data_IF_144637970404
#
_entry.id   IF_144637970404
#
_cell.length_a   1.000
_cell.length_b   1.000
_cell.length_c   1.000
_cell.angle_alpha   90.00
_cell.angle_beta   90.00
_cell.angle_gamma   90.00
#
_symmetry.space_group_name_H-M   'P 1'
#
loop_
_entity.id
_entity.type
_entity.pdbx_description
1 polymer ?
#
# COMPACT_ATOMS: atom_id res chain seq x y z
N UNK A 1 7.82 17.63 18.59
CA UNK A 1 8.61 16.86 19.38
C UNK A 1 9.91 16.90 19.60
N UNK A 2 11.01 16.84 18.87
CA UNK A 2 12.48 17.21 18.83
C UNK A 2 12.29 17.97 19.45
N UNK A 3 12.06 19.68 19.01
CA UNK A 3 12.24 20.35 19.69
C UNK A 3 11.89 20.79 21.48
N UNK A 4 10.26 20.16 21.29
CA UNK A 4 10.24 20.16 22.90
C UNK A 4 11.17 19.53 23.87
N UNK A 5 11.64 18.55 23.16
CA UNK A 5 12.43 17.44 23.71
C UNK A 5 14.00 18.00 23.61
N UNK A 6 14.56 18.61 23.56
CA UNK A 6 15.83 19.86 23.57
C UNK A 6 15.78 20.73 24.31
N UNK A 7 14.15 21.36 24.12
CA UNK A 7 14.62 22.30 24.38
C UNK A 7 13.40 22.97 26.24
N UNK A 8 12.45 22.05 26.61
CA UNK A 8 11.70 22.06 27.59
C UNK A 8 12.05 21.22 28.68
N UNK A 9 12.80 20.75 28.39
CA UNK A 9 13.41 20.14 29.70
C UNK A 9 13.21 19.89 31.21
N UNK A 10 12.82 21.43 31.31
CA UNK A 10 12.86 21.99 32.47
C UNK A 10 11.74 22.40 33.28
N UNK A 11 10.14 22.50 32.55
CA UNK A 11 9.08 22.47 33.13
C UNK A 11 8.38 21.37 32.66
N UNK A 12 8.05 20.38 33.64
CA UNK A 12 7.03 19.09 33.13
C UNK A 12 5.65 19.66 32.53
N UNK A 13 4.93 20.47 32.94
CA UNK A 13 3.77 20.93 32.77
C UNK A 13 3.43 22.07 31.62
N UNK A 14 4.12 21.76 30.79
CA UNK A 14 3.94 22.46 29.30
C UNK A 14 4.52 21.78 27.96
N UNK A 15 4.83 20.07 28.59
CA UNK A 15 4.72 18.63 27.60
C UNK A 15 3.45 18.59 27.41
N UNK A 16 2.50 18.86 27.60
CA UNK A 16 1.06 18.65 27.18
C UNK A 16 0.51 19.73 26.29
N UNK A 17 -0.11 19.19 24.80
CA UNK A 17 -0.15 19.96 23.64
C UNK A 17 -2.13 20.12 23.42
N UNK A 18 -2.16 21.13 23.85
CA UNK A 18 -3.71 21.39 22.83
C UNK A 18 -3.99 20.38 21.86
N UNK A 19 -5.48 19.82 21.95
CA UNK A 19 -5.95 19.24 20.99
C UNK A 19 -6.39 19.93 19.68
N UNK A 20 -6.33 21.32 19.34
CA UNK A 20 -6.48 22.32 18.78
C UNK A 20 -5.30 22.64 17.67
N UNK A 21 -4.45 22.46 18.91
CA UNK A 21 -3.08 22.63 17.48
C UNK A 21 -2.40 21.37 16.74
N UNK A 22 -3.37 20.07 17.49
CA UNK A 22 -2.50 18.66 16.96
C UNK A 22 -3.09 18.34 15.75
N UNK A 23 -4.30 19.28 15.46
CA UNK A 23 -5.43 18.82 14.50
C UNK A 23 -4.64 18.03 12.93
N UNK A 24 -3.79 19.31 12.15
CA UNK A 24 -3.58 19.59 10.82
C UNK A 24 -2.56 17.72 11.11
N UNK A 25 -2.31 18.08 11.92
CA UNK A 25 -1.33 16.60 11.99
C UNK A 25 -2.00 15.07 12.30
N UNK A 26 -3.07 15.41 13.14
CA UNK A 26 -4.35 14.50 12.92
C UNK A 26 -4.89 13.96 11.88
N UNK A 27 -5.55 15.27 11.14
CA UNK A 27 -5.49 15.59 9.71
C UNK A 27 -5.05 14.22 8.62
N UNK A 28 -3.62 14.70 8.74
CA UNK A 28 -2.57 14.20 7.15
C UNK A 28 -2.46 12.65 8.16
N UNK A 29 -2.41 11.89 9.24
CA UNK A 29 -2.25 10.95 9.54
C UNK A 29 -3.21 9.96 9.47
N UNK A 30 -4.65 10.26 9.60
CA UNK A 30 -5.88 9.46 9.32
C UNK A 30 -6.02 9.62 7.70
N UNK A 31 -5.76 10.56 7.15
CA UNK A 31 -5.92 10.50 5.53
C UNK A 31 -5.42 9.70 4.93
N UNK A 32 -3.79 9.69 5.46
CA UNK A 32 -2.94 9.35 5.32
C UNK A 32 -2.85 7.37 4.90
N UNK A 33 -3.63 6.98 6.81
CA UNK A 33 -3.68 5.51 6.64
C UNK A 33 -5.33 5.19 5.93
N UNK A 34 -6.00 5.91 5.95
CA UNK A 34 -7.50 5.69 5.04
C UNK A 34 -6.69 5.51 3.69
N UNK A 35 -5.97 6.47 2.76
CA UNK A 35 -5.60 6.99 1.44
C UNK A 35 -4.83 5.42 1.13
N UNK A 36 -3.57 5.26 2.41
CA UNK A 36 -3.15 3.40 2.34
C UNK A 36 -4.25 2.39 2.04
N UNK A 37 -5.27 2.60 2.99
CA UNK A 37 -6.20 1.22 3.17
C UNK A 37 -7.16 1.31 1.28
N UNK A 38 -7.77 2.34 1.18
CA UNK A 38 -8.37 2.71 -0.13
C UNK A 38 -7.48 2.42 -1.42
N UNK A 39 -6.32 2.73 -1.45
CA UNK A 39 -5.20 2.88 -2.60
C UNK A 39 -5.37 1.30 -2.95
N UNK A 40 -5.16 0.16 -1.90
CA UNK A 40 -4.66 -1.08 -1.37
C UNK A 40 -5.74 -1.56 -2.42
N UNK A 41 -7.62 -1.05 -2.29
CA UNK A 41 -8.32 -1.70 -2.74
C UNK A 41 -8.37 -1.00 -4.06
N UNK A 42 -8.13 0.40 -4.44
CA UNK A 42 -7.82 0.91 -5.48
C UNK A 42 -7.66 -0.12 -6.97
N UNK A 43 -5.97 -0.53 -6.38
CA UNK A 43 -5.21 -1.51 -7.18
C UNK A 43 -5.93 -2.58 -7.45
N UNK A 44 -6.40 -3.50 -5.92
CA UNK A 44 -6.83 -4.83 -6.37
C UNK A 44 -8.48 -4.69 -7.91
N UNK A 45 -9.03 -3.33 -7.43
CA UNK A 45 -10.48 -3.21 -8.37
C UNK A 45 -9.57 -3.47 -9.76
N UNK A 46 -8.46 -2.47 -10.10
CA UNK A 46 -7.57 -2.62 -11.62
C UNK A 46 -7.64 -3.75 -12.01
N UNK A 47 -7.40 -4.83 -11.28
CA UNK A 47 -6.69 -5.97 -11.75
C UNK A 47 -7.72 -6.77 -11.94
N UNK A 48 -8.35 -6.42 -11.07
CA UNK A 48 -10.13 -7.34 -11.43
C UNK A 48 -10.61 -6.89 -12.61
N UNK A 49 -10.66 -6.05 -13.02
CA UNK A 49 -11.26 -5.46 -14.38
C UNK A 49 -10.35 -5.85 -15.39
N UNK A 50 -9.12 -5.68 -15.21
CA UNK A 50 -7.93 -6.12 -15.98
C UNK A 50 -7.74 -7.46 -16.42
N UNK A 51 -8.33 -8.75 -15.56
CA UNK A 51 -8.55 -9.81 -15.56
C UNK A 51 -10.05 -10.09 -16.43
N UNK A 52 -10.77 -9.64 -15.96
CA UNK A 52 -12.44 -9.80 -16.31
C UNK A 52 -12.33 -8.96 -17.93
N UNK A 53 -12.10 -7.68 -18.42
CA UNK A 53 -12.14 -7.56 -19.32
C UNK A 53 -11.50 -7.57 -20.72
N UNK A 54 -11.79 -8.66 -21.57
CA UNK A 54 -11.00 -8.92 -23.19
C UNK A 54 -10.44 -7.91 -23.74
N UNK A 55 -10.74 -6.90 -23.23
CA UNK A 55 -10.27 -5.11 -24.67
C UNK A 55 -9.62 -4.76 -23.74
N UNK A 56 -8.84 -4.74 -22.62
CA UNK A 56 -8.04 -4.02 -21.91
C UNK A 56 -6.86 -3.56 -22.49
N UNK A 57 -7.31 -2.46 -23.12
CA UNK A 57 -6.08 -1.20 -23.78
C UNK A 57 -5.42 -0.58 -22.68
N UNK A 58 -4.01 0.03 -22.84
CA UNK A 58 -3.17 0.97 -22.09
C UNK A 58 -4.16 2.20 -21.95
N UNK A 59 -4.94 2.83 -22.94
CA UNK A 59 -5.45 3.99 -22.95
C UNK A 59 -6.95 3.66 -21.68
N UNK A 60 -7.50 2.33 -21.96
CA UNK A 60 -8.74 2.73 -20.92
C UNK A 60 -7.40 2.24 -18.99
N UNK A 61 -6.37 1.70 -19.31
CA UNK A 61 -6.13 1.46 -17.78
C UNK A 61 -5.79 2.52 -17.14
N UNK A 62 -4.84 3.53 -18.06
CA UNK A 62 -4.87 5.10 -17.66
C UNK A 62 -5.88 5.68 -17.31
N UNK A 63 -7.34 5.74 -17.76
CA UNK A 63 -8.54 6.22 -17.15
C UNK A 63 -8.83 5.80 -16.08
N UNK A 64 -8.86 4.32 -15.84
CA UNK A 64 -9.03 4.14 -14.71
C UNK A 64 -8.26 3.95 -13.42
N UNK A 65 -7.40 4.19 -13.64
CA UNK A 65 -6.14 4.60 -12.72
C UNK A 65 -5.87 5.81 -12.16
N UNK A 66 -6.12 6.61 -12.94
CA UNK A 66 -7.20 8.29 -12.40
C UNK A 66 -8.20 8.51 -12.01
N UNK A 67 -9.03 7.44 -12.50
CA UNK A 67 -10.53 7.82 -11.24
C UNK A 67 -10.94 7.34 -10.38
N UNK A 68 -9.87 6.02 -10.57
CA UNK A 68 -9.79 5.45 -8.16
C UNK A 68 -8.80 6.03 -7.76
N UNK A 69 -7.79 6.80 -7.89
CA UNK A 69 -6.70 7.48 -7.38
C UNK A 69 -7.70 8.99 -7.18
N UNK A 70 -8.52 9.79 -7.77
CA UNK A 70 -9.09 10.50 -7.65
C UNK A 70 -10.40 10.28 -6.61
N UNK A 71 -11.08 8.88 -6.63
CA UNK A 71 -11.88 8.97 -5.30
C UNK A 71 -11.22 8.44 -4.67
N UNK A 72 -10.24 7.60 -4.38
CA UNK A 72 -9.23 7.35 -3.04
C UNK A 72 -9.00 8.75 -2.23
N UNK A 73 -8.51 9.44 -3.09
CA UNK A 73 -8.13 11.02 -1.88
C UNK A 73 -9.51 11.64 -1.54
N UNK A 74 -10.69 11.73 -2.12
CA UNK A 74 -11.59 12.17 -1.78
C UNK A 74 -12.33 11.57 -0.64
N UNK A 75 -12.09 10.10 -0.70
CA UNK A 75 -12.41 9.51 0.56
C UNK A 75 -11.51 9.66 1.55
N UNK A 76 -10.58 9.52 1.27
CA UNK A 76 -9.41 9.86 2.41
C UNK A 76 -9.53 10.74 3.36
N UNK A 77 -9.98 12.37 2.50
CA UNK A 77 -10.31 13.53 3.13
C UNK A 77 -12.19 13.45 3.74
N UNK A 78 -12.73 12.62 3.14
CA UNK A 78 -14.18 12.23 3.93
C UNK A 78 -13.92 11.81 5.20
N UNK A 79 -13.10 10.41 5.13
CA UNK A 79 -12.95 9.76 5.99
C UNK A 79 -12.48 10.57 7.43
N UNK A 80 -11.45 11.03 7.59
CA UNK A 80 -11.19 12.33 8.77
C UNK A 80 -12.69 13.05 8.74
N UNK A 81 -12.90 13.48 8.34
CA UNK A 81 -14.52 14.27 8.34
C UNK A 81 -15.26 13.53 9.44
N UNK A 82 -15.49 12.24 8.83
CA UNK A 82 -16.16 11.38 9.71
C UNK A 82 -15.70 11.05 11.07
N UNK A 83 -14.67 10.76 11.24
CA UNK A 83 -13.91 10.49 12.73
C UNK A 83 -13.95 11.45 14.01
N UNK A 84 -14.00 12.51 13.27
CA UNK A 84 -13.69 13.94 13.81
C UNK A 84 -15.07 14.30 14.32
N UNK A 85 -16.44 14.41 13.80
CA UNK A 85 -17.53 15.04 13.64
C UNK A 85 -18.27 15.46 14.70
N UNK A 86 -17.45 15.32 16.35
CA UNK A 86 -18.41 15.80 16.98
C UNK A 86 -17.56 16.60 18.37
N UNK A 87 -16.06 15.84 18.32
CA UNK A 87 -15.21 16.15 19.78
C UNK A 87 -15.14 17.90 19.43
N UNK A 88 -15.41 18.14 20.95
CA UNK A 88 -14.84 19.13 21.64
C UNK A 88 -13.53 19.35 21.92
N UNK A 89 -12.43 19.73 20.93
CA UNK A 89 -11.03 19.82 21.10
C UNK A 89 -10.34 20.65 22.08
N UNK A 90 -10.98 20.13 23.50
CA UNK A 90 -11.21 21.26 24.59
C UNK A 90 -9.89 20.10 25.30
N UNK A 91 -9.62 19.15 24.79
CA UNK A 91 -8.63 18.42 25.87
C UNK A 91 -6.94 18.85 25.49
N UNK A 92 -6.51 17.85 26.19
CA UNK A 92 -5.01 18.03 26.16
C UNK A 92 -4.40 16.34 26.24
N UNK A 93 -3.28 16.20 25.05
CA UNK A 93 -2.82 15.44 24.41
C UNK A 93 -1.18 15.42 24.78
N UNK A 94 -0.83 14.36 25.21
CA UNK A 94 0.74 14.16 25.21
C UNK A 94 1.33 13.74 23.86
N UNK A 95 0.84 13.56 22.91
CA UNK A 95 1.24 12.85 21.67
C UNK A 95 -0.08 13.37 20.80
N UNK A 96 0.07 13.64 19.43
CA UNK A 96 -1.34 13.83 18.44
C UNK A 96 -1.10 12.63 17.65
N UNK A 97 -0.47 11.60 17.52
CA UNK A 97 -0.88 10.48 17.67
C UNK A 97 -1.71 9.28 18.34
N UNK A 98 -1.93 9.26 19.17
CA UNK A 98 -3.26 8.74 20.34
C UNK A 98 -4.26 9.56 20.35
N UNK A 99 -5.41 8.97 20.10
CA UNK A 99 -6.90 9.74 20.07
C UNK A 99 -6.89 10.10 21.41
N UNK A 100 -8.00 10.90 21.86
CA UNK A 100 -8.38 11.39 22.51
C UNK A 100 -9.85 10.44 23.63
N UNK A 101 -9.35 10.34 24.70
CA UNK A 101 -10.78 9.47 25.15
C UNK A 101 -12.05 9.78 24.83
N UNK A 102 -12.43 10.55 24.23
CA UNK A 102 -13.99 11.16 24.04
C UNK A 102 -13.43 10.59 22.37
N UNK A 103 -13.17 10.15 21.97
CA UNK A 103 -13.02 9.53 20.29
C UNK A 103 -12.48 8.53 20.44
N UNK A 104 -12.15 8.15 21.52
CA UNK A 104 -11.27 6.38 21.62
C UNK A 104 -12.23 5.18 20.90
N UNK A 105 -13.29 5.52 21.15
CA UNK A 105 -14.70 4.80 20.79
C UNK A 105 -14.89 4.37 19.35
N UNK A 106 -14.72 5.86 18.41
CA UNK A 106 -14.57 5.53 17.40
C UNK A 106 -13.31 5.55 16.73
N UNK A 107 -12.12 5.64 16.96
CA UNK A 107 -11.10 5.00 16.29
C UNK A 107 -10.97 3.64 16.33
N UNK A 108 -11.38 2.84 17.45
CA UNK A 108 -11.59 1.35 17.48
C UNK A 108 -12.55 0.77 16.54
N UNK A 109 -13.68 1.56 16.44
CA UNK A 109 -14.59 1.71 15.19
C UNK A 109 -13.93 1.23 13.25
N UNK A 110 -13.22 2.78 13.59
CA UNK A 110 -11.77 2.85 12.50
C UNK A 110 -11.19 1.52 12.08
N UNK A 111 -11.12 0.95 13.17
CA UNK A 111 -9.12 -0.01 13.06
C UNK A 111 -9.70 -1.08 12.91
N UNK A 112 -11.26 -1.76 13.40
CA UNK A 112 -11.72 -2.72 13.13
C UNK A 112 -12.13 -2.66 12.09
N UNK A 113 -13.38 -1.81 11.33
CA UNK A 113 -13.21 -1.83 9.92
C UNK A 113 -12.15 -1.86 8.87
N UNK A 114 -11.08 -0.95 9.23
CA UNK A 114 -9.52 -1.83 8.80
C UNK A 114 -8.85 -2.79 8.33
N UNK A 115 -9.08 -3.43 9.43
CA UNK A 115 -9.31 -4.93 9.86
C UNK A 115 -9.83 -5.43 8.77
N UNK A 116 -10.90 -5.47 9.16
CA UNK A 116 -12.27 -6.20 8.02
C UNK A 116 -11.57 -5.98 6.35
N UNK A 117 -11.42 -4.63 6.27
CA UNK A 117 -11.36 -4.30 4.99
C UNK A 117 -9.85 -4.97 4.42
N UNK A 118 -8.42 -4.92 5.11
CA UNK A 118 -7.58 -5.41 4.45
C UNK A 118 -7.43 -7.21 4.87
N UNK A 119 -8.68 -7.78 5.12
CA UNK A 119 -8.86 -9.03 5.43
C UNK A 119 -9.89 -9.43 4.18
N UNK A 120 -10.46 -8.77 3.78
CA UNK A 120 -11.33 -8.76 2.57
C UNK A 120 -10.56 -8.51 1.39
N UNK A 121 -9.58 -7.56 1.25
CA UNK A 121 -8.39 -6.97 0.44
C UNK A 121 -7.43 -8.73 0.03
N UNK A 122 -7.36 -9.04 1.10
CA UNK A 122 -6.28 -10.28 1.12
C UNK A 122 -7.03 -11.58 0.63
N UNK A 123 -8.32 -11.84 0.30
CA UNK A 123 -9.05 -12.65 0.21
C UNK A 123 -9.15 -12.59 -1.32
N UNK A 124 -9.85 -11.67 -2.14
CA UNK A 124 -9.86 -10.86 -3.21
C UNK A 124 -8.60 -11.26 -3.66
N UNK A 125 -7.49 -10.42 -3.50
CA UNK A 125 -6.05 -10.76 -3.72
C UNK A 125 -5.66 -12.22 -4.19
N UNK A 126 -5.78 -13.35 -3.11
CA UNK A 126 -5.88 -14.59 -3.31
C UNK A 126 -6.52 -14.85 -4.66
N UNK A 127 -7.58 -14.80 -4.56
CA UNK A 127 -8.94 -15.00 -5.66
C UNK A 127 -8.85 -14.93 -6.85
N UNK A 128 -8.03 -13.97 -7.19
CA UNK A 128 -8.03 -13.06 -8.42
C UNK A 128 -6.75 -13.86 -8.58
N UNK A 129 -5.61 -13.88 -7.51
CA UNK A 129 -4.03 -14.38 -8.40
C UNK A 129 -4.80 -16.13 -8.83
N UNK A 130 -5.49 -16.73 -7.91
CA UNK A 130 -5.85 -18.57 -8.64
C UNK A 130 -6.65 -18.13 -9.80
N UNK A 131 -7.64 -17.22 -10.18
CA UNK A 131 -8.14 -17.35 -11.04
C UNK A 131 -6.88 -17.24 -12.48
N UNK A 132 -6.01 -16.11 -12.45
CA UNK A 132 -5.12 -15.56 -13.26
C UNK A 132 -4.20 -16.69 -13.83
N UNK A 133 -3.92 -17.71 -12.52
CA UNK A 133 -3.21 -19.12 -12.29
C UNK A 133 -3.71 -19.56 -13.58
N UNK A 134 -5.50 -20.30 -13.27
CA UNK A 134 -6.02 -20.92 -14.11
C UNK A 134 -5.76 -20.72 -15.64
N UNK A 135 -6.06 -19.19 -15.48
CA UNK A 135 -6.14 -18.44 -17.11
C UNK A 135 -5.03 -18.97 -18.06
N UNK A 136 -3.94 -19.05 -17.01
CA UNK A 136 -1.97 -19.00 -17.88
C UNK A 136 -2.08 -20.40 -18.39
N UNK A 137 -2.56 -21.18 -17.57
CA UNK A 137 -2.99 -22.89 -18.04
C UNK A 137 -3.54 -22.92 -19.11
N UNK A 138 -5.19 -22.08 -19.65
CA UNK A 138 -6.15 -22.73 -20.65
C UNK A 138 -5.71 -21.78 -22.02
N UNK A 139 -4.49 -21.02 -22.21
CA UNK A 139 -3.98 -20.38 -23.19
C UNK A 139 -2.71 -20.85 -23.52
N UNK A 140 -2.10 -21.71 -23.15
CA UNK A 140 -1.05 -22.25 -23.75
C UNK A 140 -0.12 -21.92 -24.90
N UNK A 141 -0.67 -21.97 -25.81
CA UNK A 141 -0.56 -21.99 -27.13
C UNK A 141 -0.39 -20.81 -28.13
N UNK A 142 -0.70 -19.43 -27.26
CA UNK A 142 -0.75 -17.95 -27.51
C UNK A 142 0.07 -17.21 -27.37
N UNK A 143 1.14 -17.11 -27.81
CA UNK A 143 2.54 -16.34 -27.38
C UNK A 143 2.54 -15.00 -27.09
N UNK A 144 2.10 -14.11 -27.50
CA UNK A 144 1.44 -12.98 -27.37
C UNK A 144 0.56 -12.58 -26.61
N UNK A 145 -0.56 -13.00 -26.21
CA UNK A 145 -0.86 -13.66 -24.94
C UNK A 145 -0.83 -13.87 -23.40
N UNK A 146 0.23 -14.75 -24.24
CA UNK A 146 0.68 -15.26 -23.02
C UNK A 146 1.83 -14.06 -22.20
N UNK A 147 2.49 -13.11 -23.01
CA UNK A 147 3.54 -12.21 -22.41
C UNK A 147 2.64 -11.30 -21.48
N UNK A 148 1.56 -10.97 -21.86
CA UNK A 148 0.65 -9.51 -21.54
C UNK A 148 0.01 -10.53 -20.15
N UNK A 149 0.04 -11.77 -20.25
CA UNK A 149 -1.09 -11.90 -19.20
C UNK A 149 0.34 -12.63 -18.47
N UNK A 150 1.16 -12.94 -18.70
CA UNK A 150 2.49 -12.93 -17.71
C UNK A 150 2.83 -12.29 -16.60
N UNK A 151 2.83 -10.98 -17.10
CA UNK A 151 3.10 -9.16 -16.81
C UNK A 151 1.99 -9.30 -15.75
N UNK A 152 1.07 -8.97 -16.18
CA UNK A 152 -0.44 -9.01 -14.92
C UNK A 152 -0.46 -10.00 -13.92
N UNK A 153 -0.49 -11.53 -14.44
CA UNK A 153 -0.01 -12.47 -13.15
C UNK A 153 1.21 -12.00 -12.02
N UNK A 154 2.45 -11.60 -12.07
CA UNK A 154 3.11 -11.04 -11.71
C UNK A 154 2.68 -9.99 -10.84
N UNK A 155 2.60 -8.71 -11.73
CA UNK A 155 2.19 -7.93 -10.66
C UNK A 155 1.33 -8.22 -9.68
N UNK A 156 0.16 -9.23 -10.31
CA UNK A 156 -1.00 -9.71 -9.19
C UNK A 156 -0.51 -10.38 -8.18
N UNK A 157 0.85 -11.26 -8.18
CA UNK A 157 1.31 -12.18 -6.89
C UNK A 157 2.51 -11.06 -5.86
N UNK A 158 2.48 -10.01 -6.25
CA UNK A 158 3.19 -8.33 -5.65
C UNK A 158 1.77 -7.54 -4.74
N UNK A 159 0.54 -7.57 -5.38
CA UNK A 159 -0.17 -6.83 -4.69
C UNK A 159 -0.54 -7.68 -3.67
N UNK A 160 -0.70 -9.56 -4.09
CA UNK A 160 -0.94 -10.14 -2.94
C UNK A 160 0.15 -10.73 -1.36
N UNK A 161 1.31 -10.20 -2.16
CA UNK A 161 2.73 -10.22 -0.86
C UNK A 161 2.33 -8.58 -0.12
N UNK A 162 2.45 -7.60 -0.90
CA UNK A 162 1.71 -6.49 -0.39
C UNK A 162 0.58 -6.24 0.27
N UNK A 163 -0.86 -7.20 0.22
CA UNK A 163 -1.77 -7.59 0.77
C UNK A 163 -1.51 -8.41 2.78
N UNK A 164 -1.19 -9.44 2.45
CA UNK A 164 -0.76 -10.22 3.21
C UNK A 164 0.05 -9.22 4.16
N UNK A 165 1.45 -8.75 3.60
CA UNK A 165 1.68 -7.55 5.07
C UNK A 165 1.44 -6.86 5.27
N UNK A 166 0.45 -6.16 4.75
CA UNK A 166 -0.55 -5.03 5.52
C UNK A 166 -1.49 -5.95 6.45
N UNK A 167 -1.94 -6.62 5.96
CA UNK A 167 -3.14 -7.70 7.19
C UNK A 167 -1.96 -8.28 8.06
N UNK A 168 -1.27 -8.41 8.31
CA UNK A 168 0.02 -8.62 9.34
C UNK A 168 0.39 -7.97 10.36
N UNK A 169 0.69 -6.51 9.37
CA UNK A 169 1.13 -5.62 10.34
C UNK A 169 -0.13 -5.04 11.05
N UNK A 170 -1.43 -4.95 10.35
CA UNK A 170 -2.68 -4.11 10.27
C UNK A 170 -3.50 -4.88 11.93
N UNK A 171 -3.11 -6.34 11.82
CA UNK A 171 -3.41 -7.40 12.53
C UNK A 171 -2.65 -7.30 13.85
N UNK A 172 -1.28 -6.78 14.06
CA UNK A 172 -0.19 -6.34 15.00
C UNK A 172 -0.68 -5.42 15.60
N UNK A 173 -0.64 -4.45 15.15
CA UNK A 173 -1.42 -2.80 15.50
C UNK A 173 -2.69 -3.25 16.49
N UNK A 174 -4.02 -3.56 16.11
CA UNK A 174 -5.38 -4.05 16.28
C UNK A 174 -5.03 -4.80 18.05
N UNK A 175 -4.27 -6.23 17.69
CA UNK A 175 -4.03 -6.84 18.74
C UNK A 175 -3.06 -6.26 19.90
N UNK A 176 -1.83 -5.49 19.63
CA UNK A 176 -1.20 -4.72 20.57
C UNK A 176 -1.63 -3.86 21.53
N UNK A 177 -2.56 -2.91 20.53
CA UNK A 177 -3.62 -1.95 21.35
C UNK A 177 -4.59 -2.68 22.07
N UNK A 178 -4.64 -4.39 21.85
CA UNK A 178 -5.86 -4.20 22.64
C UNK A 178 -4.90 -5.15 24.12
N UNK A 179 -3.94 -5.44 24.03
CA UNK A 179 -3.07 -6.29 24.68
C UNK A 179 -2.83 -5.14 25.94
N UNK A 180 -2.45 -3.77 24.87
CA UNK A 180 -1.56 -2.88 25.91
C UNK A 180 -2.99 -2.09 26.83
N UNK A 181 -4.30 -2.19 26.04
CA UNK A 181 -5.75 -1.78 26.87
C UNK A 181 -6.04 -2.89 27.73
N UNK A 182 -5.36 -3.79 27.64
CA UNK A 182 -5.56 -4.97 28.81
C UNK A 182 -5.38 -4.57 30.28
N UNK A 183 -3.90 -4.88 29.46
CA UNK A 183 -2.99 -3.92 31.02
C UNK A 183 -2.96 -3.05 31.64
N UNK A 184 -3.62 -1.59 31.03
CA UNK A 184 -2.93 -0.28 31.37
C UNK A 184 -3.15 0.24 32.69
N UNK A 185 -3.67 -0.65 33.21
CA UNK A 185 -4.16 -0.36 34.86
C UNK A 185 -2.85 -0.93 35.96
N UNK A 186 -1.94 -1.28 34.97
CA UNK A 186 -0.86 -2.59 35.49
C UNK A 186 0.67 -2.04 35.06
N UNK A 187 0.43 -0.80 34.61
CA UNK A 187 1.51 -0.68 33.87
C UNK A 187 1.58 0.93 34.38
N UNK A 188 2.99 1.53 34.35
CA UNK A 188 3.28 2.83 34.33
C UNK A 188 3.27 3.47 32.82
N UNK A 189 2.11 4.66 33.21
CA UNK A 189 2.46 5.42 31.79
C UNK A 189 3.19 5.68 31.29
N UNK A 190 4.48 6.12 31.62
CA UNK A 190 5.55 6.09 30.52
C UNK A 190 5.82 4.51 29.65
N UNK A 191 6.22 3.63 30.48
CA UNK A 191 5.94 2.33 29.92
C UNK A 191 5.11 1.99 29.11
N UNK A 192 3.81 2.41 28.89
CA UNK A 192 2.34 2.41 28.00
C UNK A 192 2.47 3.20 26.63
N UNK A 193 3.27 4.54 26.73
CA UNK A 193 3.55 5.25 26.07
C UNK A 193 5.03 4.80 24.99
N UNK A 194 5.72 4.38 25.46
CA UNK A 194 6.87 3.73 25.02
C UNK A 194 6.47 2.17 23.93
N UNK A 195 5.83 1.74 24.35
CA UNK A 195 5.09 0.50 24.07
C UNK A 195 4.19 0.68 22.89
N UNK A 196 3.17 1.85 22.97
CA UNK A 196 2.51 2.18 21.92
C UNK A 196 3.03 2.50 20.64
N UNK A 197 4.09 3.36 20.77
CA UNK A 197 5.32 4.22 19.56
C UNK A 197 5.57 2.86 18.93
N UNK A 198 6.15 1.99 19.80
CA UNK A 198 7.06 0.42 19.17
C UNK A 198 5.92 -0.07 18.28
N UNK A 199 4.39 -0.78 19.07
CA UNK A 199 3.28 -0.83 17.98
C UNK A 199 2.93 -0.67 17.10
N UNK A 200 3.25 0.58 16.62
CA UNK A 200 2.30 1.72 16.06
C UNK A 200 3.02 1.30 14.72
N UNK A 201 2.43 0.41 13.70
CA UNK A 201 2.74 -0.38 12.54
C UNK A 201 2.83 0.35 11.35
N UNK A 202 1.91 1.13 11.44
CA UNK A 202 1.65 2.46 9.78
C UNK A 202 2.23 2.99 9.67
N UNK A 203 3.67 3.48 9.96
CA UNK A 203 4.65 3.98 9.40
C UNK A 203 5.20 2.70 8.58
N UNK A 204 5.61 1.86 8.74
CA UNK A 204 6.35 0.55 8.35
C UNK A 204 5.28 0.37 7.02
N UNK A 205 4.14 -0.06 7.49
CA UNK A 205 3.10 -0.09 5.93
C UNK A 205 3.17 0.94 5.04
N UNK A 206 3.09 2.33 5.83
CA UNK A 206 3.67 3.69 4.53
C UNK A 206 4.57 2.87 3.88
N UNK A 207 5.97 3.10 4.28
CA UNK A 207 7.11 2.89 3.56
C UNK A 207 6.95 1.86 2.76
N UNK A 208 6.26 0.28 3.05
CA UNK A 208 6.57 -0.65 2.19
C UNK A 208 5.75 -0.40 1.00
N UNK A 209 4.92 0.00 1.29
CA UNK A 209 4.28 0.35 -0.47
C UNK A 209 5.11 0.88 -1.66
N UNK A 210 5.74 2.32 -1.23
CA UNK A 210 6.75 2.90 -2.42
C UNK A 210 7.99 2.19 -2.55
N UNK A 211 8.31 1.43 -1.73
CA UNK A 211 9.46 0.60 -1.99
C UNK A 211 9.55 -0.68 -2.84
N UNK A 212 7.66 -1.30 -2.78
CA UNK A 212 7.67 -2.38 -3.89
C UNK A 212 7.63 -1.81 -5.20
N UNK A 213 6.65 -0.31 -4.72
CA UNK A 213 6.09 0.11 -6.22
C UNK A 213 7.45 0.55 -7.06
N UNK A 214 8.79 0.66 -6.61
CA UNK A 214 9.66 1.13 -7.34
C UNK A 214 10.61 0.06 -7.82
N UNK A 215 10.64 -1.43 -6.97
CA UNK A 215 11.50 -2.35 -6.80
C UNK A 215 10.77 -2.64 -8.39
N UNK A 216 9.34 -2.54 -8.57
CA UNK A 216 8.35 -3.05 -9.66
C UNK A 216 8.62 -2.28 -11.21
N UNK A 217 8.46 -1.25 -10.59
CA UNK A 217 9.09 -0.46 -11.74
C UNK A 217 10.51 -0.05 -12.28
N UNK A 218 11.87 -0.79 -11.26
CA UNK A 218 13.36 -0.56 -12.06
C UNK A 218 13.16 -2.20 -12.59
N UNK A 219 12.49 -3.67 -12.02
CA UNK A 219 12.18 -5.00 -12.40
C UNK A 219 11.54 -4.87 -13.96
N UNK A 220 10.39 -3.98 -13.98
CA UNK A 220 9.82 -4.30 -15.85
C UNK A 220 11.03 -2.92 -16.43
N UNK A 221 11.83 -2.15 -16.29
CA UNK A 221 12.56 -1.39 -17.12
C UNK A 221 13.72 -2.58 -17.19
N UNK A 222 13.99 -3.42 -16.57
CA UNK A 222 15.37 -4.32 -16.47
C UNK A 222 14.97 -5.48 -17.95
N UNK A 223 13.63 -5.80 -17.25
CA UNK A 223 13.38 -6.63 -18.18
C UNK A 223 12.78 -6.76 -19.75
N UNK A 224 12.18 -5.43 -20.05
CA UNK A 224 12.19 -4.54 -21.21
C UNK A 224 13.53 -4.19 -22.10
N UNK A 225 14.87 -4.03 -21.22
CA UNK A 225 15.95 -4.08 -21.83
C UNK A 225 16.27 -5.25 -22.20
N UNK A 226 16.36 -6.33 -21.02
CA UNK A 226 16.98 -7.64 -21.48
C UNK A 226 16.55 -7.92 -22.94
N UNK A 227 14.51 -7.74 -23.36
CA UNK A 227 13.84 -8.35 -24.05
C UNK A 227 14.35 -7.63 -25.38
N UNK A 228 14.53 -5.76 -25.12
CA UNK A 228 15.27 -5.43 -26.99
C UNK A 228 16.33 -6.21 -26.96
N UNK A 229 17.16 -6.00 -25.61
CA UNK A 229 18.80 -6.56 -26.51
C UNK A 229 18.42 -8.24 -26.89
N UNK A 230 17.86 -9.12 -26.58
CA UNK A 230 17.91 -10.47 -27.16
C UNK A 230 17.26 -10.34 -28.80
N UNK A 231 16.58 -9.42 -29.02
CA UNK A 231 16.21 -9.13 -30.30
C UNK A 231 16.94 -8.43 -31.27
N UNK A 232 17.91 -7.79 -30.70
CA UNK A 232 18.53 -7.33 -31.08
C UNK A 232 20.11 -8.37 -32.01
N UNK A 233 20.13 -9.02 -30.52
CA UNK A 233 21.27 -10.06 -30.48
C UNK A 233 20.77 -11.09 -31.30
N UNK A 234 19.80 -11.77 -31.54
CA UNK A 234 18.73 -12.26 -32.58
C UNK A 234 19.69 -11.87 -34.48
N UNK A 235 18.90 -10.81 -34.15
CA UNK A 235 18.68 -9.55 -35.47
C UNK A 235 20.18 -9.67 -36.37
N UNK A 236 21.32 -9.38 -35.25
CA UNK A 236 22.72 -9.39 -35.38
C UNK A 236 23.15 -10.67 -35.79
N UNK A 237 22.92 -11.72 -35.32
CA UNK A 237 23.42 -13.33 -35.68
C UNK A 237 22.76 -13.51 -36.94
N UNK A 238 21.21 -13.04 -37.48
CA UNK A 238 21.03 -13.72 -38.55
C UNK A 238 21.66 -12.93 -39.50
N UNK A 239 21.57 -11.67 -39.78
CA UNK A 239 22.39 -10.48 -40.66
C UNK A 239 23.88 -11.04 -40.85
N UNK A 240 24.37 -11.43 -39.83
CA UNK A 240 25.83 -12.04 -39.76
C UNK A 240 25.82 -13.70 -40.70
N UNK A 241 24.65 -14.62 -40.63
CA UNK A 241 24.60 -15.39 -41.31
C UNK A 241 24.45 -14.91 -42.27
N UNK A 242 23.45 -14.36 -42.67
CA UNK A 242 23.30 -14.23 -44.52
C UNK A 242 24.57 -12.98 -44.98
N UNK A 243 25.29 -12.64 -44.40
CA UNK A 243 26.40 -12.37 -44.78
C UNK A 243 27.81 -13.18 -45.07
N UNK A 244 27.53 -14.15 -44.20
CA UNK A 244 28.72 -15.26 -44.25
C UNK A 244 28.44 -15.94 -45.98
N UNK A 245 26.88 -16.53 -45.72
CA UNK A 245 26.55 -17.04 -47.12
C UNK A 245 26.77 -16.05 -48.35
N UNK A 246 26.24 -15.13 -48.25
CA UNK A 246 26.55 -14.32 -49.38
C UNK A 246 27.87 -14.19 -49.55
N UNK A 247 29.25 -13.82 -48.73
CA UNK A 247 30.07 -13.62 -49.13
C UNK A 247 30.95 -15.67 -49.90
N UNK A 248 30.14 -16.72 -49.24
CA UNK A 248 30.93 -17.84 -49.42
C UNK A 248 29.63 -17.98 -51.18
N UNK A 249 28.99 -17.58 -50.86
CA UNK A 249 28.12 -17.67 -52.77
C UNK A 249 28.80 -16.93 -53.85
N UNK A 250 29.99 -15.63 -53.39
CA UNK A 250 30.82 -15.19 -54.41
C UNK A 250 32.21 -15.46 -54.40
N UNK A 251 32.39 -16.50 -53.98
CA UNK A 251 34.07 -16.65 -54.11
C UNK A 251 34.21 -18.34 -54.46
#
# INVERSE_FOLDING_TARGET
MVYKGLFLTDQPCEWLITESDCVPYTVLLYAGISGMFYSQTGVLIERGIATFASNYTTTLSRRIGVTISTVVVLLSFLTYRTIMWDDPLDGYVLTCFVPSAHSAHRANWFLFICVCLTFFNLIASMAVMYYNKVLEYRIRYKLRERFKKREAIDSTHTICIVSMSQFILTLSYSLGLLLLRCNINQMLISTFLALVVWIYTVPYSALLLPVILIFRIRATKVLRIRKIQDITTIQTDHIEQIQNIWNTSNS
#
